data_IF_843221100203
#
_entry.id   IF_843221100203
#
_cell.length_a   1.000
_cell.length_b   1.000
_cell.length_c   1.000
_cell.angle_alpha   90.00
_cell.angle_beta   90.00
_cell.angle_gamma   90.00
#
_symmetry.space_group_name_H-M   'P 1'
#
loop_
_entity.id
_entity.type
_entity.pdbx_description
1 polymer ?
#
# COMPACT_ATOMS: atom_id res chain seq x y z
N UNK A 1 -7.59 5.71 31.15
CA UNK A 1 -8.88 5.39 30.79
C UNK A 1 -8.93 3.56 31.11
N UNK A 2 -9.56 3.34 31.61
CA UNK A 2 -10.10 1.97 32.10
C UNK A 2 -10.87 1.03 30.52
N UNK A 3 -10.51 0.73 29.85
CA UNK A 3 -11.02 0.16 28.88
C UNK A 3 -12.29 -1.15 29.71
N UNK A 4 -13.33 -1.02 29.25
CA UNK A 4 -14.47 -1.47 30.04
C UNK A 4 -14.82 -2.88 28.57
N UNK A 5 -14.37 -3.76 29.10
CA UNK A 5 -15.17 -4.91 28.26
C UNK A 5 -16.33 -5.54 28.29
N UNK A 6 -17.37 -5.63 27.21
CA UNK A 6 -18.71 -6.08 28.10
C UNK A 6 -18.97 -7.44 26.70
N UNK A 7 -19.34 -8.24 27.32
CA UNK A 7 -19.80 -9.93 26.39
C UNK A 7 -21.26 -9.38 26.19
N UNK A 8 -21.90 -10.04 25.25
CA UNK A 8 -23.45 -10.03 24.72
C UNK A 8 -23.36 -12.34 24.17
N UNK A 9 -24.47 -12.04 24.13
CA UNK A 9 -25.00 -13.77 23.71
C UNK A 9 -25.70 -13.37 22.23
N UNK A 10 -25.39 -14.04 21.10
CA UNK A 10 -26.16 -13.52 19.69
C UNK A 10 -25.99 -14.93 18.91
N UNK A 11 -27.80 -15.20 18.91
CA UNK A 11 -28.10 -16.85 17.57
C UNK A 11 -26.84 -17.01 16.39
N UNK A 12 -26.52 -15.94 16.12
CA UNK A 12 -25.84 -15.68 14.87
C UNK A 12 -24.82 -14.27 14.83
N UNK A 13 -23.45 -14.42 14.15
CA UNK A 13 -22.32 -13.17 14.13
C UNK A 13 -22.61 -13.16 12.55
N UNK A 14 -22.48 -11.62 12.12
CA UNK A 14 -21.65 -11.69 10.57
C UNK A 14 -20.49 -10.96 10.57
N UNK A 15 -19.12 -11.13 10.31
CA UNK A 15 -18.16 -10.71 10.50
C UNK A 15 -17.82 -9.52 9.01
N UNK A 16 -18.22 -8.02 9.20
CA UNK A 16 -18.06 -7.74 7.82
C UNK A 16 -16.99 -6.31 8.24
N UNK A 17 -15.73 -6.46 8.69
CA UNK A 17 -15.06 -6.00 9.13
C UNK A 17 -13.70 -5.54 7.95
N UNK A 18 -14.02 -5.92 6.91
CA UNK A 18 -13.05 -5.98 5.55
C UNK A 18 -11.59 -6.57 5.51
N UNK A 19 -10.91 -6.93 4.56
CA UNK A 19 -9.57 -7.68 5.02
C UNK A 19 -8.27 -6.48 4.01
N UNK A 20 -8.79 -5.34 3.36
CA UNK A 20 -8.11 -5.01 2.56
C UNK A 20 -7.22 -3.45 3.76
N UNK A 21 -6.85 -3.76 4.75
CA UNK A 21 -6.71 -2.50 6.06
C UNK A 21 -5.53 -2.34 6.80
N UNK A 22 -4.63 -4.03 6.37
CA UNK A 22 -3.41 -4.30 6.20
C UNK A 22 -2.16 -4.38 5.67
N UNK A 23 -1.30 -3.36 5.45
CA UNK A 23 0.26 -3.24 4.28
C UNK A 23 0.47 -4.77 4.33
N UNK A 24 0.70 -5.44 3.64
CA UNK A 24 1.62 -6.46 3.21
C UNK A 24 3.00 -5.93 2.64
N UNK A 25 3.59 -5.63 3.89
CA UNK A 25 5.06 -4.66 3.02
C UNK A 25 6.08 -5.53 3.16
N UNK A 26 6.50 -6.26 1.68
CA UNK A 26 7.97 -7.40 1.24
C UNK A 26 8.78 -6.72 2.27
N UNK A 27 10.07 -7.53 2.55
CA UNK A 27 11.48 -7.14 2.76
C UNK A 27 12.14 -7.35 1.61
N UNK A 28 13.09 -6.62 1.70
CA UNK A 28 14.30 -7.10 0.39
C UNK A 28 15.72 -7.30 1.00
N UNK A 29 16.53 -7.78 -0.03
CA UNK A 29 17.56 -7.40 0.75
C UNK A 29 18.95 -6.16 0.05
N UNK A 30 18.95 -5.75 1.36
CA UNK A 30 19.58 -4.36 0.94
C UNK A 30 18.77 -3.55 1.62
N UNK A 31 17.30 -3.51 1.64
CA UNK A 31 16.72 -2.48 1.97
C UNK A 31 16.74 -1.36 2.33
N UNK A 32 17.92 -1.60 4.04
CA UNK A 32 18.15 -0.73 4.56
C UNK A 32 19.84 0.13 4.27
N UNK A 33 20.24 -0.16 2.93
CA UNK A 33 21.22 0.73 2.41
C UNK A 33 20.14 1.69 1.46
N UNK A 34 18.59 1.68 1.09
CA UNK A 34 18.05 2.15 0.16
C UNK A 34 17.84 3.56 0.44
N UNK A 35 17.77 4.72 0.36
CA UNK A 35 17.93 6.28 0.81
C UNK A 35 16.51 6.80 -0.05
N UNK A 36 15.87 6.25 -0.77
CA UNK A 36 14.72 6.21 -1.07
C UNK A 36 13.50 6.32 -0.30
N UNK A 37 12.77 6.76 -0.79
CA UNK A 37 11.15 6.46 0.33
C UNK A 37 10.70 4.88 -0.47
N UNK A 38 10.50 4.18 0.88
CA UNK A 38 9.56 2.67 0.59
C UNK A 38 8.38 3.42 1.25
N UNK A 39 7.18 3.09 0.62
CA UNK A 39 5.72 2.97 0.69
C UNK A 39 4.68 1.51 -0.01
N UNK A 40 3.89 1.60 0.82
CA UNK A 40 2.84 0.64 0.60
C UNK A 40 1.41 1.08 -0.10
N UNK A 41 0.87 1.09 -1.71
CA UNK A 41 -0.16 1.47 -2.19
C UNK A 41 -1.31 1.94 -1.58
N UNK A 42 -1.42 1.18 -0.27
CA UNK A 42 -2.19 1.74 0.95
C UNK A 42 -2.20 3.45 1.50
N UNK A 43 -1.08 3.37 1.29
CA UNK A 43 -0.34 5.04 1.75
C UNK A 43 -0.32 6.14 0.45
N UNK A 44 -0.38 5.87 -0.50
CA UNK A 44 -0.41 6.72 -1.52
C UNK A 44 -1.57 7.10 -1.90
N UNK A 45 -1.54 8.41 -1.75
CA UNK A 45 -2.74 9.66 -1.70
C UNK A 45 -2.45 10.45 -2.72
N UNK A 46 -2.65 10.40 -4.05
CA UNK A 46 -2.80 10.95 -5.37
C UNK A 46 -0.95 11.13 -5.89
N UNK A 47 -0.99 11.60 -7.33
CA UNK A 47 -0.06 11.71 -7.79
C UNK A 47 1.29 12.82 -7.36
N UNK A 48 0.49 13.75 -6.71
CA UNK A 48 1.58 15.07 -6.73
C UNK A 48 2.84 14.91 -5.73
N UNK A 49 2.62 14.04 -4.78
CA UNK A 49 4.19 13.58 -4.29
C UNK A 49 5.28 13.47 -5.19
N UNK A 50 4.80 12.62 -6.31
CA UNK A 50 5.87 12.17 -7.27
C UNK A 50 6.11 12.31 -8.49
N UNK A 51 5.89 14.12 -8.44
CA UNK A 51 6.22 15.19 -9.74
C UNK A 51 7.39 14.94 -9.61
N UNK A 52 7.91 14.82 -10.75
CA UNK A 52 9.61 14.59 -11.39
C UNK A 52 10.58 13.79 -10.54
N UNK A 53 9.77 12.86 -10.17
CA UNK A 53 10.54 11.49 -9.35
C UNK A 53 10.73 10.74 -10.44
N UNK A 54 11.97 9.71 -9.99
CA UNK A 54 11.86 8.51 -10.59
C UNK A 54 11.16 7.35 -9.79
N UNK A 55 9.87 6.78 -10.31
CA UNK A 55 9.04 5.67 -9.18
C UNK A 55 9.47 4.19 -9.19
N UNK A 56 9.59 3.51 -8.65
CA UNK A 56 8.99 1.91 -9.15
C UNK A 56 7.95 1.68 -8.61
N UNK A 57 7.61 1.03 -9.11
CA UNK A 57 6.46 -0.19 -8.24
C UNK A 57 6.01 -1.39 -8.32
N UNK A 58 5.99 -2.37 -7.26
CA UNK A 58 6.52 -3.10 -7.30
C UNK A 58 5.37 -3.69 -6.86
N UNK A 59 4.89 -5.03 -7.56
CA UNK A 59 3.51 -6.02 -7.85
C UNK A 59 2.89 -5.41 -9.30
N UNK A 60 2.05 -5.73 -10.22
CA UNK A 60 1.03 -5.73 -10.98
C UNK A 60 -0.56 -6.03 -10.53
N UNK A 61 -0.56 -5.96 -9.10
CA UNK A 61 -1.94 -6.01 -9.18
C UNK A 61 -2.61 -4.67 -9.22
N UNK A 62 -3.97 -5.21 -9.54
CA UNK A 62 -4.80 -3.50 -9.72
C UNK A 62 -4.77 -2.38 -8.81
N UNK A 63 -4.24 -2.46 -7.51
CA UNK A 63 -3.42 -1.49 -6.56
C UNK A 63 -2.34 -0.47 -7.55
N UNK A 64 -1.80 -1.30 -8.51
CA UNK A 64 -0.10 -1.34 -8.68
C UNK A 64 -0.33 -0.89 -9.99
N UNK A 65 -0.92 -1.24 -10.84
CA UNK A 65 -1.62 -0.76 -12.00
C UNK A 65 -1.93 0.95 -11.73
N UNK A 66 -2.67 1.07 -11.23
CA UNK A 66 -3.54 2.30 -11.53
C UNK A 66 -2.71 3.24 -10.44
N UNK A 67 -1.72 2.74 -9.46
CA UNK A 67 -0.80 4.06 -9.21
C UNK A 67 0.05 4.13 -9.98
N UNK A 68 0.81 3.02 -10.73
CA UNK A 68 2.21 3.68 -11.91
C UNK A 68 1.23 4.29 -13.14
N UNK A 69 -0.09 4.40 -13.45
CA UNK A 69 -0.88 5.13 -14.37
C UNK A 69 -0.96 6.33 -13.79
N UNK A 70 -1.53 6.44 -12.64
CA UNK A 70 -1.75 8.11 -12.11
C UNK A 70 -0.46 8.37 -11.77
N UNK A 71 0.83 7.83 -11.09
CA UNK A 71 1.47 8.69 -11.03
C UNK A 71 2.33 9.20 -11.93
N UNK A 72 2.55 8.45 -13.23
CA UNK A 72 2.75 8.50 -14.79
C UNK A 72 3.03 9.92 -15.41
N UNK A 73 1.33 10.54 -14.94
CA UNK A 73 1.18 11.36 -15.52
C UNK A 73 2.32 12.70 -15.07
N UNK A 74 3.16 12.55 -13.99
CA UNK A 74 3.70 13.72 -13.30
C UNK A 74 4.88 13.34 -12.64
N UNK A 75 5.27 11.98 -12.59
CA UNK A 75 6.20 11.47 -12.15
C UNK A 75 7.42 11.82 -13.76
N UNK A 76 8.87 12.09 -13.34
CA UNK A 76 9.67 11.65 -14.21
C UNK A 76 9.88 10.36 -15.40
N UNK A 77 9.70 9.71 -14.75
CA UNK A 77 9.69 7.97 -15.12
C UNK A 77 9.21 7.03 -14.03
N UNK A 78 8.35 6.25 -14.53
CA UNK A 78 7.51 5.28 -13.50
C UNK A 78 8.27 3.58 -14.46
N UNK A 79 8.72 2.69 -13.16
CA UNK A 79 9.02 1.33 -13.75
C UNK A 79 8.06 0.41 -12.82
N UNK A 80 7.56 -0.59 -13.47
CA UNK A 80 7.20 -2.18 -12.90
C UNK A 80 7.81 -3.19 -12.92
N UNK A 81 7.69 -3.69 -11.82
CA UNK A 81 8.26 -4.85 -11.44
C UNK A 81 7.61 -5.60 -10.94
N UNK A 82 7.96 -6.93 -11.58
CA UNK A 82 7.10 -8.07 -11.18
C UNK A 82 7.76 -9.14 -10.28
N UNK A 83 8.01 -9.56 -9.12
CA UNK A 83 8.39 -10.75 -8.63
C UNK A 83 7.52 -12.00 -8.54
N UNK A 84 7.60 -12.78 -9.51
CA UNK A 84 7.49 -14.05 -9.65
C UNK A 84 8.09 -15.09 -9.05
#
# INVERSE_FOLDING_TARGET
>A
MTSEKTTCVYDGIMVCIGHINRPNMPTYPGQEIFKGHLIHSHSVKGAEPYRGKTVVVVGMGCSGLDSAIEISNVAKQVRLSECS
#
